data_IF_069940747794
#
_entry.id   IF_069940747794
#
_cell.length_a   1.000
_cell.length_b   1.000
_cell.length_c   1.000
_cell.angle_alpha   90.00
_cell.angle_beta   90.00
_cell.angle_gamma   90.00
#
_symmetry.space_group_name_H-M   'P 1'
#
loop_
_entity.id
_entity.type
_entity.pdbx_description
1 polymer ?
#
# COMPACT_ATOMS: atom_id res chain seq x y z
N UNK A 1 59.60 -5.87 36.25
CA UNK A 1 57.97 -6.10 36.38
C UNK A 1 56.72 -4.99 35.03
N UNK A 2 56.96 -6.21 34.37
CA UNK A 2 56.53 -5.34 33.10
C UNK A 2 55.03 -5.70 33.07
N UNK A 3 53.98 -4.77 32.92
CA UNK A 3 52.75 -4.93 32.86
C UNK A 3 52.33 -4.71 31.14
N UNK A 4 52.13 -6.14 30.48
CA UNK A 4 51.67 -5.78 29.33
C UNK A 4 49.89 -5.43 28.74
N UNK A 5 50.10 -4.03 28.68
CA UNK A 5 48.36 -3.74 28.12
C UNK A 5 48.14 -4.32 27.13
N UNK A 6 47.50 -5.03 27.34
CA UNK A 6 46.46 -6.23 26.43
C UNK A 6 45.27 -5.36 26.00
N UNK A 7 45.18 -4.62 24.58
CA UNK A 7 44.15 -4.06 23.99
C UNK A 7 43.16 -4.88 23.69
N UNK A 8 42.37 -4.52 24.29
CA UNK A 8 41.00 -5.19 24.05
C UNK A 8 40.08 -4.59 22.84
N UNK A 9 40.34 -5.46 21.83
CA UNK A 9 39.84 -5.35 20.35
C UNK A 9 38.16 -5.82 20.63
N UNK A 10 37.36 -4.63 20.88
CA UNK A 10 36.00 -5.10 21.04
C UNK A 10 35.53 -5.07 19.50
N UNK A 11 35.41 -6.98 19.34
CA UNK A 11 34.47 -6.99 17.96
C UNK A 11 33.07 -6.03 17.82
N UNK A 12 33.39 -4.92 17.72
CA UNK A 12 31.69 -4.59 17.72
C UNK A 12 31.19 -5.35 16.59
N UNK A 13 29.62 -5.58 17.02
CA UNK A 13 28.46 -6.34 15.84
C UNK A 13 28.85 -5.61 14.82
N UNK A 14 28.53 -6.17 13.54
CA UNK A 14 27.93 -5.78 12.13
C UNK A 14 27.05 -4.41 12.36
N UNK A 15 25.95 -5.03 13.38
CA UNK A 15 24.55 -3.45 13.73
C UNK A 15 24.82 -2.42 14.52
N UNK A 16 26.17 -2.56 14.91
CA UNK A 16 26.53 -1.21 15.84
C UNK A 16 27.31 -0.96 14.83
N UNK A 17 28.21 -0.75 14.01
CA UNK A 17 29.01 -0.71 13.02
C UNK A 17 28.00 0.47 11.57
N UNK A 18 26.69 -0.33 11.53
CA UNK A 18 25.52 0.26 10.25
C UNK A 18 24.84 1.38 11.49
N UNK A 19 24.64 1.11 12.62
CA UNK A 19 24.04 2.25 13.13
C UNK A 19 24.64 3.26 13.88
N UNK A 20 26.08 2.96 13.87
CA UNK A 20 27.02 4.44 13.64
C UNK A 20 27.09 5.01 12.64
N UNK A 21 27.27 4.25 11.12
CA UNK A 21 26.90 4.92 10.00
C UNK A 21 25.36 5.55 9.21
N UNK A 22 24.88 5.41 10.15
CA UNK A 22 23.59 5.72 9.77
C UNK A 22 23.68 7.79 9.74
N UNK A 23 24.19 8.20 11.15
CA UNK A 23 24.36 9.69 10.58
C UNK A 23 25.25 10.33 9.62
N UNK A 24 25.88 9.74 8.98
CA UNK A 24 26.67 10.34 7.93
C UNK A 24 25.65 9.97 6.40
N UNK A 25 25.03 9.07 6.92
CA UNK A 25 24.25 8.78 5.08
C UNK A 25 22.52 9.12 5.76
N UNK A 26 22.27 10.44 6.25
CA UNK A 26 20.88 10.36 7.07
C UNK A 26 19.51 10.67 5.79
N UNK A 27 20.03 10.54 4.51
CA UNK A 27 19.07 10.62 3.60
C UNK A 27 18.90 8.95 2.26
N UNK A 28 19.49 7.86 2.72
CA UNK A 28 19.07 6.77 1.54
C UNK A 28 18.05 6.57 1.32
N UNK A 29 16.99 6.78 2.16
CA UNK A 29 15.37 6.37 2.01
C UNK A 29 14.41 7.83 1.69
N UNK A 30 15.36 8.97 1.07
CA UNK A 30 14.46 9.94 0.99
C UNK A 30 12.87 10.32 2.49
N UNK A 31 11.97 10.28 1.79
CA UNK A 31 10.78 10.45 2.71
C UNK A 31 10.21 9.30 3.21
N UNK A 32 11.04 8.13 3.29
CA UNK A 32 10.97 6.71 3.69
C UNK A 32 11.84 6.29 5.27
N UNK A 33 11.59 5.10 5.76
CA UNK A 33 12.08 4.99 6.56
C UNK A 33 13.19 3.73 6.20
N UNK A 34 14.45 3.48 6.53
CA UNK A 34 15.57 2.56 6.05
C UNK A 34 15.32 1.58 7.78
N UNK A 35 14.83 0.63 6.81
CA UNK A 35 15.27 -0.89 7.80
C UNK A 35 16.51 -1.64 6.93
N UNK A 36 17.00 -2.56 8.09
CA UNK A 36 18.31 -3.53 7.47
C UNK A 36 17.90 -5.01 6.91
N UNK A 37 17.65 -5.57 5.76
CA UNK A 37 17.36 -7.03 5.40
C UNK A 37 18.84 -7.77 5.45
N UNK A 38 18.64 -9.09 6.20
CA UNK A 38 19.68 -10.18 6.38
C UNK A 38 19.27 -10.68 4.62
N UNK A 39 20.68 -10.73 4.10
CA UNK A 39 20.32 -11.75 3.15
C UNK A 39 20.68 -13.68 4.00
N UNK A 40 20.28 -14.23 3.15
CA UNK A 40 20.89 -15.77 3.31
C UNK A 40 22.23 -15.62 3.68
N UNK A 41 23.24 -15.36 2.89
CA UNK A 41 24.81 -14.69 3.14
C UNK A 41 24.86 -14.02 4.29
N UNK A 42 25.32 -14.37 5.15
CA UNK A 42 25.25 -13.97 6.94
C UNK A 42 25.86 -12.49 6.83
N UNK A 43 26.87 -12.70 5.58
CA UNK A 43 27.92 -11.60 5.20
C UNK A 43 27.86 -10.31 5.39
N UNK A 44 26.41 -10.11 4.26
CA UNK A 44 25.56 -9.04 3.68
C UNK A 44 24.40 -8.71 4.24
N UNK A 45 25.02 -7.59 4.82
CA UNK A 45 23.18 -6.58 5.29
C UNK A 45 23.33 -5.52 4.37
N UNK A 46 21.77 -5.57 3.60
CA UNK A 46 21.28 -4.82 3.16
C UNK A 46 20.39 -3.58 3.33
N UNK A 47 20.59 -2.50 2.92
CA UNK A 47 19.33 -1.25 3.52
C UNK A 47 18.36 -1.73 2.87
N UNK A 48 17.19 -1.48 2.95
CA UNK A 48 15.96 -1.60 2.42
C UNK A 48 15.15 -0.54 3.04
N UNK A 49 14.46 0.35 1.94
CA UNK A 49 13.68 1.67 2.85
C UNK A 49 12.06 1.00 2.04
N UNK A 50 11.20 1.35 3.44
CA UNK A 50 9.83 1.22 3.57
C UNK A 50 9.20 2.63 3.16
N UNK A 51 8.30 2.73 2.11
CA UNK A 51 8.01 4.17 1.80
C UNK A 51 6.50 3.94 2.37
N UNK A 52 6.32 5.32 2.69
CA UNK A 52 4.99 5.69 3.14
C UNK A 52 3.77 5.89 1.96
N UNK A 53 2.78 5.88 1.81
CA UNK A 53 1.89 5.12 0.55
C UNK A 53 2.41 6.19 -0.73
N UNK A 54 1.90 7.74 -0.69
CA UNK A 54 2.34 8.69 -1.50
C UNK A 54 3.88 8.90 -2.13
N UNK A 55 4.98 7.91 -1.91
CA UNK A 55 6.13 7.52 -2.14
C UNK A 55 6.17 5.70 -2.74
N UNK A 56 6.71 6.44 -4.03
CA UNK A 56 7.31 4.57 -4.51
C UNK A 56 9.06 4.49 -4.88
N UNK A 57 9.13 3.38 -5.38
CA UNK A 57 10.85 3.47 -5.85
C UNK A 57 12.22 2.69 -4.91
N UNK A 58 12.74 2.47 -5.09
CA UNK A 58 14.10 1.62 -4.16
C UNK A 58 14.34 2.64 -2.79
N UNK A 59 14.14 4.16 -3.11
CA UNK A 59 14.73 5.35 -2.28
C UNK A 59 14.15 5.97 -1.72
N UNK A 60 12.54 5.39 -2.01
CA UNK A 60 11.32 6.38 -2.24
C UNK A 60 11.22 7.80 -2.66
N UNK A 61 12.43 7.86 -4.17
CA UNK A 61 12.59 8.90 -4.70
C UNK A 61 11.44 9.55 -5.52
N UNK A 62 10.30 8.83 -5.98
CA UNK A 62 9.13 9.08 -6.74
C UNK A 62 7.68 9.36 -5.98
N UNK A 63 7.11 10.24 -6.04
CA UNK A 63 6.19 10.66 -5.77
C UNK A 63 4.75 9.80 -6.27
N UNK A 64 4.20 9.28 -5.97
CA UNK A 64 2.52 8.71 -6.70
C UNK A 64 1.45 10.12 -6.94
N UNK A 65 0.81 9.83 -7.91
CA UNK A 65 -0.30 10.59 -7.84
C UNK A 65 -1.65 9.99 -7.43
N UNK A 66 -2.52 10.63 -6.76
CA UNK A 66 -3.67 10.32 -5.94
C UNK A 66 -4.94 10.87 -7.01
N UNK A 67 -5.79 9.73 -7.21
CA UNK A 67 -7.35 10.29 -8.06
C UNK A 67 -8.27 10.28 -6.99
N UNK A 68 -8.53 11.38 -6.53
CA UNK A 68 -10.18 11.37 -5.73
C UNK A 68 -11.30 11.32 -6.27
N UNK A 69 -11.99 9.99 -5.97
CA UNK A 69 -13.22 10.15 -6.27
C UNK A 69 -14.17 10.31 -5.10
N UNK A 70 -15.43 10.61 -5.30
CA UNK A 70 -16.62 10.92 -4.39
C UNK A 70 -17.94 10.45 -5.02
N UNK A 71 -18.39 9.34 -4.78
CA UNK A 71 -19.85 8.83 -4.94
C UNK A 71 -20.91 8.92 -3.90
N UNK A 72 -22.32 8.71 -4.66
CA UNK A 72 -23.11 8.75 -3.48
C UNK A 72 -23.51 7.52 -3.63
N UNK A 73 -23.96 6.35 -3.04
CA UNK A 73 -25.00 5.24 -3.34
C UNK A 73 -26.18 5.77 -2.57
N UNK A 74 -26.96 5.13 -3.67
CA UNK A 74 -28.66 5.59 -3.46
C UNK A 74 -29.55 4.21 -3.51
N UNK A 75 -30.17 4.04 -2.22
CA UNK A 75 -30.94 2.85 -1.95
C UNK A 75 -32.28 2.56 -3.07
N UNK A 76 -32.08 2.06 -3.93
CA UNK A 76 -33.58 1.86 -4.44
C UNK A 76 -34.45 1.02 -4.24
N UNK A 77 -35.63 1.15 -3.40
CA UNK A 77 -36.30 0.65 -2.44
C UNK A 77 -37.27 -0.53 -2.77
N UNK A 78 -37.35 -1.50 -2.31
CA UNK A 78 -38.69 -2.33 -1.43
C UNK A 78 -38.10 -3.74 -0.73
N UNK A 79 -37.38 -4.44 -1.18
CA UNK A 79 -36.69 -5.32 -0.43
C UNK A 79 -35.79 -5.21 0.59
N UNK A 80 -36.20 -5.66 2.06
CA UNK A 80 -35.48 -5.74 3.12
C UNK A 80 -34.70 -6.81 3.13
N UNK A 81 -33.45 -6.50 2.25
CA UNK A 81 -32.07 -7.64 2.03
C UNK A 81 -31.57 -7.33 3.46
N UNK A 82 -31.83 -8.70 4.33
CA UNK A 82 -31.32 -8.86 5.49
C UNK A 82 -30.13 -9.54 5.23
N UNK A 83 -28.86 -8.67 5.25
CA UNK A 83 -27.75 -8.39 5.05
C UNK A 83 -26.94 -7.35 5.45
N UNK A 84 -25.33 -7.49 4.77
CA UNK A 84 -24.59 -6.32 4.70
C UNK A 84 -24.18 -6.05 3.38
N UNK A 85 -24.44 -4.86 2.47
CA UNK A 85 -23.94 -4.62 1.14
C UNK A 85 -22.10 -4.07 1.44
N UNK A 86 -21.99 -5.03 0.42
CA UNK A 86 -20.46 -4.33 0.55
C UNK A 86 -19.84 -3.56 -0.60
N UNK A 87 -19.48 -2.86 -0.72
CA UNK A 87 -18.61 -2.22 -2.13
C UNK A 87 -17.48 -2.11 -2.26
N UNK A 88 -16.89 -2.35 -3.21
CA UNK A 88 -15.53 -2.65 -3.91
C UNK A 88 -15.08 -1.91 -4.30
N UNK A 89 -14.39 -0.89 -4.10
CA UNK A 89 -13.96 0.35 -5.30
C UNK A 89 -12.32 0.39 -5.74
N UNK A 90 -11.61 -0.48 -6.89
CA UNK A 90 -10.85 -0.86 -7.63
C UNK A 90 -10.09 -0.12 -8.71
N UNK A 91 -8.83 0.83 -8.32
CA UNK A 91 -8.20 1.19 -9.25
C UNK A 91 -7.63 -0.09 -10.03
N UNK A 92 -7.63 -0.19 -11.31
CA UNK A 92 -7.27 -1.49 -12.15
C UNK A 92 -6.79 -0.31 -13.17
N UNK A 93 -5.28 -0.94 -13.28
CA UNK A 93 -4.38 -0.61 -14.86
C UNK A 93 -4.64 -1.65 -15.68
N UNK A 94 -4.55 -1.31 -17.00
CA UNK A 94 -4.28 -2.18 -17.95
C UNK A 94 -2.89 -2.12 -18.69
N UNK A 95 -2.14 -2.99 -18.36
CA UNK A 95 -0.98 -2.90 -19.45
C UNK A 95 -1.11 -4.12 -20.13
N UNK A 96 -0.34 -3.92 -21.76
CA UNK A 96 -0.56 -4.60 -22.51
C UNK A 96 -1.86 -6.16 -22.46
N UNK A 97 -2.80 -5.23 -22.30
CA UNK A 97 -3.95 -6.29 -22.44
C UNK A 97 -4.33 -7.21 -20.88
N UNK A 98 -3.36 -6.92 -20.18
CA UNK A 98 -3.23 -7.74 -18.72
C UNK A 98 -3.51 -6.50 -17.91
N UNK A 99 -4.59 -7.25 -17.15
CA UNK A 99 -5.43 -6.50 -16.15
C UNK A 99 -5.30 -6.38 -14.26
N UNK A 100 -4.53 -5.81 -13.88
CA UNK A 100 -4.50 -5.74 -12.52
C UNK A 100 -4.75 -4.15 -11.33
N UNK A 101 -4.82 -4.63 -10.44
CA UNK A 101 -5.71 -3.92 -9.43
C UNK A 101 -4.65 -3.37 -8.36
N UNK A 102 -4.17 -1.92 -9.18
CA UNK A 102 -3.57 -1.37 -8.10
C UNK A 102 -3.78 -1.27 -6.88
N UNK A 103 -5.20 -0.41 -6.81
CA UNK A 103 -5.20 0.02 -5.21
C UNK A 103 -6.50 -0.56 -4.94
N UNK A 104 -7.39 -0.32 -3.88
CA UNK A 104 -8.66 -0.77 -3.81
C UNK A 104 -9.09 -0.45 -2.32
N UNK A 105 -10.62 -0.19 -1.93
CA UNK A 105 -10.87 0.17 -1.33
C UNK A 105 -12.64 -0.12 -0.95
N UNK A 106 -13.28 -0.93 0.80
CA UNK A 106 -13.80 -1.32 1.07
C UNK A 106 -14.84 -0.63 1.84
N UNK A 107 -16.03 -0.73 1.45
CA UNK A 107 -16.83 -0.23 2.12
C UNK A 107 -18.31 -1.44 2.57
N UNK A 108 -18.90 -1.10 3.74
CA UNK A 108 -19.75 -1.97 4.01
C UNK A 108 -21.19 -0.96 4.50
N UNK A 109 -22.49 -1.26 4.02
CA UNK A 109 -23.74 -0.58 4.55
C UNK A 109 -24.34 -1.82 4.83
N UNK A 110 -24.86 -1.63 6.32
CA UNK A 110 -26.29 -2.42 6.92
C UNK A 110 -27.19 -1.59 6.51
N UNK A 111 -28.18 -2.71 5.82
CA UNK A 111 -29.46 -2.24 5.52
C UNK A 111 -30.04 -0.91 6.39
N UNK A 112 -29.64 -1.52 8.27
CA UNK A 112 -30.65 -0.84 9.17
C UNK A 112 -29.82 0.24 9.65
N UNK A 113 -28.61 0.59 9.57
CA UNK A 113 -27.93 1.62 10.19
C UNK A 113 -27.33 2.99 9.64
N UNK A 114 -27.20 2.86 8.37
CA UNK A 114 -26.26 3.25 7.31
C UNK A 114 -27.34 3.99 6.56
N UNK A 115 -27.35 5.43 6.47
CA UNK A 115 -27.83 6.52 5.61
C UNK A 115 -26.63 6.15 4.38
N UNK A 116 -27.49 5.34 3.45
CA UNK A 116 -26.62 5.63 2.12
C UNK A 116 -26.42 6.89 1.26
N UNK A 117 -27.07 8.01 1.91
CA UNK A 117 -27.23 9.43 1.59
C UNK A 117 -25.62 10.00 2.04
N UNK A 118 -24.85 9.38 2.60
CA UNK A 118 -23.38 10.06 3.03
C UNK A 118 -22.45 9.89 1.38
N UNK A 119 -21.68 11.11 1.29
CA UNK A 119 -20.87 11.19 0.30
C UNK A 119 -19.78 10.43 0.81
N UNK A 120 -19.35 9.27 -0.43
CA UNK A 120 -18.50 8.22 0.37
C UNK A 120 -16.77 9.15 -0.48
N UNK A 121 -15.99 9.34 0.08
CA UNK A 121 -14.63 9.44 -0.62
C UNK A 121 -13.57 8.39 -0.23
N UNK A 122 -13.25 8.03 -1.91
CA UNK A 122 -12.27 7.10 -2.03
C UNK A 122 -10.57 7.77 -2.12
N UNK A 123 -9.55 7.37 -1.70
CA UNK A 123 -8.35 7.94 -2.35
C UNK A 123 -7.35 7.18 -3.28
N UNK A 124 -7.25 7.01 -4.26
CA UNK A 124 -6.27 5.93 -5.13
C UNK A 124 -5.46 6.44 -5.06
N UNK A 125 -4.08 5.80 -4.79
CA UNK A 125 -2.95 6.41 -4.98
C UNK A 125 -2.07 5.57 -6.48
N UNK A 126 -1.37 6.25 -7.25
CA UNK A 126 -1.06 5.30 -7.83
C UNK A 126 0.65 5.96 -8.41
N UNK A 127 1.81 5.37 -9.22
CA UNK A 127 2.65 5.96 -10.23
C UNK A 127 2.51 6.28 -10.97
N UNK A 128 3.37 7.42 -11.14
CA UNK A 128 3.19 8.60 -12.16
C UNK A 128 3.40 7.77 -14.04
N UNK A 129 2.99 8.33 -14.60
CA UNK A 129 3.07 7.34 -16.05
C UNK A 129 4.43 7.62 -16.80
N UNK A 130 4.97 8.46 -16.92
CA UNK A 130 5.99 9.69 -17.53
C UNK A 130 7.50 8.52 -17.26
N UNK A 131 7.59 7.54 -15.89
CA UNK A 131 8.43 6.93 -15.64
C UNK A 131 8.13 5.56 -16.66
N UNK A 132 6.80 5.02 -17.27
CA UNK A 132 6.01 3.77 -17.56
C UNK A 132 6.27 4.11 -19.27
N UNK A 133 7.81 3.99 -19.53
CA UNK A 133 8.37 4.57 -20.71
C UNK A 133 8.23 3.51 -22.28
N UNK A 134 6.98 2.67 -22.00
CA UNK A 134 6.34 1.80 -22.84
C UNK A 134 5.41 1.12 -23.18
N UNK A 135 4.06 1.53 -23.73
CA UNK A 135 2.96 1.24 -24.10
C UNK A 135 1.48 1.74 -23.35
N UNK A 136 0.41 1.53 -23.77
CA UNK A 136 -0.77 2.46 -23.29
C UNK A 136 -1.39 1.49 -21.90
N UNK A 137 -1.36 2.71 -20.74
CA UNK A 137 -1.63 2.26 -19.76
C UNK A 137 -2.87 2.80 -20.03
N UNK A 138 -3.72 2.13 -19.35
CA UNK A 138 -5.30 2.89 -19.13
C UNK A 138 -5.67 2.69 -17.42
N UNK A 139 -5.81 3.46 -17.01
CA UNK A 139 -6.42 3.44 -15.36
C UNK A 139 -7.82 3.48 -15.45
N UNK A 140 -8.57 2.40 -14.76
CA UNK A 140 -10.11 2.81 -14.57
C UNK A 140 -10.29 2.35 -13.47
N UNK A 141 -11.39 3.08 -12.72
CA UNK A 141 -12.21 2.75 -11.77
C UNK A 141 -12.88 1.83 -11.67
N UNK A 142 -13.39 0.91 -11.37
CA UNK A 142 -14.32 -0.46 -11.18
C UNK A 142 -15.03 -0.42 -9.61
N UNK A 143 -16.62 -0.22 -9.71
CA UNK A 143 -17.29 -0.53 -8.35
C UNK A 143 -17.81 -1.68 -8.67
N UNK A 144 -17.66 -2.98 -7.83
CA UNK A 144 -18.48 -3.86 -7.19
C UNK A 144 -19.31 -3.89 -6.42
N UNK A 145 -20.42 -4.04 -6.12
CA UNK A 145 -21.48 -4.31 -5.39
C UNK A 145 -21.63 -5.99 -4.52
N UNK A 146 -21.55 -6.29 -4.09
CA UNK A 146 -22.08 -7.99 -3.27
C UNK A 146 -22.91 -7.52 -1.97
N UNK A 147 -23.87 -8.74 -2.08
CA UNK A 147 -24.63 -8.73 -1.21
C UNK A 147 -24.12 -9.90 -0.24
N UNK A 148 -23.58 -9.56 1.20
CA UNK A 148 -23.35 -10.42 1.84
C UNK A 148 -24.69 -11.02 2.83
N UNK A 149 -25.26 -12.17 2.73
CA UNK A 149 -26.30 -12.91 3.39
C UNK A 149 -26.10 -13.39 4.88
N UNK A 150 -26.64 -13.35 5.87
CA UNK A 150 -26.33 -14.43 7.48
C UNK A 150 -26.14 -15.90 7.01
N UNK A 151 -26.14 -16.50 6.17
CA UNK A 151 -26.12 -17.37 5.91
C UNK A 151 -24.23 -17.57 4.78
N UNK A 152 -23.35 -16.51 5.62
CA UNK A 152 -22.40 -16.28 4.27
C UNK A 152 -22.23 -16.69 2.76
N UNK A 153 -23.46 -16.52 2.44
CA UNK A 153 -22.92 -16.54 0.92
C UNK A 153 -22.99 -15.21 0.64
N UNK A 154 -21.87 -14.88 -0.53
CA UNK A 154 -22.13 -13.65 -1.78
C UNK A 154 -22.44 -13.68 -2.61
N UNK A 155 -23.38 -12.94 -3.14
CA UNK A 155 -23.93 -12.53 -4.03
C UNK A 155 -23.39 -11.40 -4.84
N UNK A 156 -23.47 -11.02 -6.61
CA UNK A 156 -22.78 -9.74 -7.12
C UNK A 156 -23.98 -9.11 -7.63
N UNK A 157 -24.25 -8.25 -6.96
CA UNK A 157 -25.24 -7.00 -7.43
C UNK A 157 -24.93 -6.24 -8.63
N UNK A 158 -23.97 -5.23 -8.85
CA UNK A 158 -23.41 -4.59 -9.78
C UNK A 158 -21.56 -4.34 -9.84
N UNK A 159 -20.99 -4.49 -10.78
CA UNK A 159 -19.97 -4.23 -11.10
C UNK A 159 -19.85 -2.69 -12.51
#
# INVERSE_FOLDING_TARGET
MTAIQGEISSTRSSRQKLANQYPENGWVCNRGVAGVKKSFDVSQLTVQCFCPPSYYGERCEFMSDRLTVFIRFEKQTNTLSKGVIKILALLVVIINDTTTVLDHHEVHFTSALNNFKEKQKFYFVYPRPHQLRSSTYRYTVRFEAYQLNEDESIELLAV
#
